data_IF_286182269270
#
_entry.id   IF_286182269270
#
_cell.length_a   1.000
_cell.length_b   1.000
_cell.length_c   1.000
_cell.angle_alpha   90.00
_cell.angle_beta   90.00
_cell.angle_gamma   90.00
#
_symmetry.space_group_name_H-M   'P 1'
#
loop_
_entity.id
_entity.type
_entity.pdbx_description
1 polymer ?
#
# COMPACT_ATOMS: atom_id res chain seq x y z
N UNK A 1 -0.41 -12.49 3.80
CA UNK A 1 1.50 -12.64 3.99
C UNK A 1 1.75 -11.02 4.82
N UNK A 2 2.86 -11.34 5.72
CA UNK A 2 3.19 -10.15 6.37
C UNK A 2 4.62 -9.85 6.10
N UNK A 3 5.29 -8.60 6.16
CA UNK A 3 6.41 -8.49 6.06
C UNK A 3 7.07 -7.39 6.90
N UNK A 4 8.10 -7.16 7.18
CA UNK A 4 8.92 -6.36 7.92
C UNK A 4 9.75 -5.19 7.75
N UNK A 5 9.63 -4.36 7.31
CA UNK A 5 10.26 -3.47 6.77
C UNK A 5 11.01 -2.83 8.19
N UNK A 6 12.74 -2.58 7.69
CA UNK A 6 13.51 -1.64 8.80
C UNK A 6 13.56 0.04 8.10
N UNK A 7 13.77 0.88 8.75
CA UNK A 7 14.17 2.20 8.37
C UNK A 7 15.78 2.41 8.38
N UNK A 8 16.10 2.47 7.18
CA UNK A 8 17.81 2.87 7.12
C UNK A 8 18.26 3.98 8.18
N UNK A 9 17.46 4.75 8.21
CA UNK A 9 17.49 6.02 8.84
C UNK A 9 17.75 5.98 10.29
N UNK A 10 15.83 5.29 10.96
CA UNK A 10 15.53 5.47 12.22
C UNK A 10 15.97 4.21 13.38
N UNK A 11 16.38 2.85 12.45
CA UNK A 11 16.46 1.63 12.62
C UNK A 11 14.49 1.14 13.08
N UNK A 12 13.78 1.85 12.90
CA UNK A 12 12.47 1.28 12.97
C UNK A 12 11.74 0.48 12.24
N UNK A 13 10.78 -0.43 13.20
CA UNK A 13 10.56 -1.40 12.26
C UNK A 13 9.11 -1.54 12.01
N UNK A 14 8.48 -1.41 10.56
CA UNK A 14 7.29 -1.48 10.38
C UNK A 14 7.22 -2.71 9.19
N UNK A 15 5.75 -3.44 9.73
CA UNK A 15 5.08 -4.35 9.40
C UNK A 15 4.27 -3.94 8.36
N UNK A 16 4.58 -4.71 7.20
CA UNK A 16 3.27 -4.11 6.39
C UNK A 16 2.83 -5.72 5.64
N UNK A 17 1.65 -5.41 5.31
CA UNK A 17 0.67 -6.47 4.86
C UNK A 17 1.39 -6.63 3.03
N UNK A 18 1.55 -7.88 2.83
CA UNK A 18 1.60 -8.26 1.55
C UNK A 18 0.41 -8.78 0.83
N UNK A 19 0.09 -8.40 -0.80
CA UNK A 19 -1.04 -8.82 -1.79
C UNK A 19 -1.95 -7.52 -0.92
N UNK A 20 -3.45 -8.50 -1.97
CA UNK A 20 -4.37 -6.94 -1.71
C UNK A 20 -5.00 -6.44 -0.22
N UNK A 21 -5.35 -5.54 -0.41
CA UNK A 21 -5.44 -4.50 0.75
C UNK A 21 -7.47 -4.53 0.90
N UNK A 22 -7.56 -5.69 1.52
CA UNK A 22 -8.80 -5.84 1.54
C UNK A 22 -9.65 -4.37 2.71
N UNK A 23 -9.01 -3.73 3.18
CA UNK A 23 -9.32 -2.35 4.14
C UNK A 23 -9.38 -1.39 3.63
N UNK A 24 -8.88 -1.18 1.93
CA UNK A 24 -8.48 -0.45 0.94
C UNK A 24 -10.15 -0.34 0.25
N UNK A 25 -10.49 -1.69 0.07
CA UNK A 25 -11.24 -1.71 -0.80
C UNK A 25 -12.74 -0.94 0.24
N UNK A 26 -12.75 -1.24 1.25
CA UNK A 26 -13.89 -1.45 2.07
C UNK A 26 -14.07 0.84 2.77
N UNK A 27 -12.89 1.33 3.28
CA UNK A 27 -12.71 2.11 3.71
C UNK A 27 -11.80 3.15 2.96
N UNK A 28 -11.52 3.09 1.44
CA UNK A 28 -11.02 4.00 0.91
C UNK A 28 -10.11 4.59 1.53
N UNK A 29 -9.77 6.04 1.65
CA UNK A 29 -9.13 7.10 1.87
C UNK A 29 -8.53 7.40 3.41
N UNK A 30 -9.60 6.62 4.01
CA UNK A 30 -9.19 6.53 5.38
C UNK A 30 -8.15 5.65 5.86
N UNK A 31 -7.78 4.45 4.54
CA UNK A 31 -6.85 3.33 4.84
C UNK A 31 -5.01 4.06 4.62
N UNK A 32 -5.12 4.84 3.97
CA UNK A 32 -3.52 5.25 3.36
C UNK A 32 -3.43 6.75 4.40
N UNK A 33 -4.61 7.41 4.84
CA UNK A 33 -4.47 7.92 5.98
C UNK A 33 -4.05 7.75 7.02
N UNK A 34 -4.46 6.83 8.27
CA UNK A 34 -4.25 6.05 9.36
C UNK A 34 -2.67 5.13 8.82
N UNK A 35 -2.23 4.97 7.44
CA UNK A 35 -0.96 4.76 7.36
C UNK A 35 0.17 5.70 7.79
N UNK A 36 -0.27 6.81 7.55
CA UNK A 36 0.49 8.56 7.70
C UNK A 36 1.11 8.72 5.78
N UNK A 37 -0.19 7.94 4.84
CA UNK A 37 0.44 7.84 2.86
C UNK A 37 -0.19 8.61 2.45
N UNK A 38 0.18 9.99 2.96
CA UNK A 38 -0.60 11.26 2.12
C UNK A 38 -1.04 10.93 0.85
N UNK A 39 0.13 10.98 0.11
CA UNK A 39 0.34 10.53 -1.78
C UNK A 39 -1.14 9.75 -2.10
N UNK A 40 -1.13 8.19 -1.55
CA UNK A 40 -2.17 7.41 -1.76
C UNK A 40 -3.60 7.87 -1.01
N UNK A 41 -3.53 9.05 0.20
CA UNK A 41 -4.96 9.87 0.58
C UNK A 41 -5.30 10.05 -0.38
N UNK A 42 -4.74 11.41 -0.73
CA UNK A 42 -5.69 12.70 -1.64
C UNK A 42 -5.95 11.25 -3.10
N UNK A 43 -4.90 10.89 -3.64
CA UNK A 43 -5.41 9.55 -4.72
C UNK A 43 -7.06 8.84 -4.37
N UNK A 44 -6.99 8.53 -3.15
CA UNK A 44 -8.41 7.86 -3.11
C UNK A 44 -9.23 8.64 -2.50
N UNK A 45 -9.06 10.00 -2.05
CA UNK A 45 -9.92 11.24 -1.85
C UNK A 45 -10.53 11.79 -3.19
N UNK A 46 -9.66 11.98 -4.13
CA UNK A 46 -10.53 12.11 -5.94
C UNK A 46 -11.11 11.10 -6.33
N UNK A 47 -11.13 9.57 -5.93
CA UNK A 47 -11.58 8.35 -6.84
C UNK A 47 -12.78 8.49 -5.77
N UNK A 48 -12.65 8.74 -4.28
CA UNK A 48 -14.07 8.98 -3.81
C UNK A 48 -15.12 9.94 -4.15
N UNK A 49 -14.61 11.17 -4.82
CA UNK A 49 -15.41 12.05 -4.85
C UNK A 49 -15.76 12.03 -6.29
N UNK A 50 -15.03 11.73 -7.17
CA UNK A 50 -15.48 10.86 -8.86
C UNK A 50 -16.32 9.87 -8.92
N UNK A 51 -16.51 8.75 -7.69
CA UNK A 51 -17.69 8.13 -7.63
C UNK A 51 -18.63 8.61 -7.20
N UNK A 52 -18.59 9.38 -6.39
CA UNK A 52 -20.22 10.49 -6.05
C UNK A 52 -20.58 10.89 -6.96
N UNK A 53 -19.93 11.54 -7.67
CA UNK A 53 -20.61 12.46 -9.18
C UNK A 53 -20.98 11.55 -10.09
N UNK A 54 -20.17 10.07 -10.08
CA UNK A 54 -20.88 8.79 -11.46
C UNK A 54 -21.55 8.41 -11.42
N UNK A 55 -22.63 8.37 -10.23
CA UNK A 55 -23.31 7.23 -9.33
C UNK A 55 -22.60 6.01 -9.25
N UNK A 56 -21.50 5.52 -8.74
CA UNK A 56 -20.60 4.79 -8.30
C UNK A 56 -20.15 3.34 -9.27
N UNK A 57 -20.47 2.97 -9.91
CA UNK A 57 -19.85 2.17 -11.13
C UNK A 57 -18.77 2.41 -11.05
N UNK A 58 -18.40 2.96 -11.90
CA UNK A 58 -17.03 3.21 -12.48
C UNK A 58 -16.05 3.58 -11.33
N UNK A 59 -16.28 3.89 -9.96
CA UNK A 59 -15.50 3.88 -9.13
C UNK A 59 -15.56 2.50 -8.61
N UNK A 60 -16.57 1.67 -8.37
CA UNK A 60 -16.17 -0.08 -8.15
C UNK A 60 -15.35 -0.36 -8.46
N UNK A 61 -15.01 -0.36 -9.79
CA UNK A 61 -13.77 -0.63 -10.63
C UNK A 61 -12.41 -0.43 -10.44
N UNK A 62 -12.80 0.66 -10.33
CA UNK A 62 -11.35 1.46 -9.61
C UNK A 62 -10.94 1.32 -8.57
N UNK A 63 -11.73 0.84 -7.25
CA UNK A 63 -11.57 0.09 -6.37
C UNK A 63 -10.91 -1.08 -6.04
N UNK A 64 -11.48 -1.74 -6.89
CA UNK A 64 -11.30 -3.31 -7.03
C UNK A 64 -9.62 -3.23 -7.58
N UNK A 65 -9.35 -2.16 -8.55
CA UNK A 65 -8.16 -2.17 -9.17
C UNK A 65 -7.07 -1.75 -8.00
N UNK A 66 -7.66 -0.76 -7.41
CA UNK A 66 -6.73 0.17 -6.52
C UNK A 66 -6.53 -0.91 -5.25
N UNK A 67 -6.83 -1.30 -4.23
CA UNK A 67 -7.29 -2.60 -3.56
C UNK A 67 -6.43 -3.44 -3.79
N UNK A 68 -5.94 -3.86 -4.95
CA UNK A 68 -5.39 -5.11 -5.52
C UNK A 68 -3.50 -4.85 -5.05
N UNK A 69 -3.70 -3.82 -5.70
CA UNK A 69 -2.22 -3.23 -5.88
C UNK A 69 -1.62 -2.12 -4.85
N UNK A 70 -2.44 -1.30 -3.99
CA UNK A 70 -2.25 -0.34 -2.80
C UNK A 70 -1.03 -1.11 -2.21
N UNK A 71 -1.10 -2.10 -1.29
CA UNK A 71 -0.42 -2.77 -0.68
C UNK A 71 1.03 -2.99 -1.03
N UNK A 72 1.57 -2.84 -2.82
CA UNK A 72 2.59 -3.06 -3.16
C UNK A 72 3.16 -2.04 -3.35
N UNK A 73 1.99 -1.28 -4.39
CA UNK A 73 2.56 0.50 -3.76
C UNK A 73 3.25 1.06 -3.23
N UNK A 74 2.65 0.97 -1.60
CA UNK A 74 2.78 1.26 -0.33
C UNK A 74 4.20 0.77 -0.16
N UNK A 75 4.54 -0.46 -0.47
CA UNK A 75 5.66 -1.31 0.14
C UNK A 75 6.60 -0.52 -0.87
N UNK A 76 6.80 -0.42 -1.84
CA UNK A 76 7.63 -0.02 -3.05
C UNK A 76 7.84 1.42 -2.51
N UNK A 77 6.98 2.15 -2.04
CA UNK A 77 7.65 3.65 -1.87
C UNK A 77 8.26 3.93 -0.51
N UNK A 78 7.83 2.70 0.84
CA UNK A 78 8.70 2.35 1.69
C UNK A 78 10.24 2.21 0.89
N UNK A 79 9.91 0.96 0.48
CA UNK A 79 12.03 0.89 -0.04
C UNK A 79 12.46 1.85 -0.95
N UNK A 80 11.80 2.88 -1.47
CA UNK A 80 12.68 4.21 -2.15
C UNK A 80 12.93 5.17 -0.86
N UNK A 81 12.10 5.15 -0.29
CA UNK A 81 12.59 6.19 1.00
C UNK A 81 13.26 5.06 1.91
N UNK A 82 14.42 4.28 1.98
CA UNK A 82 15.33 3.80 3.11
C UNK A 82 14.77 2.96 3.54
N UNK A 83 13.61 2.39 3.91
CA UNK A 83 13.44 1.21 4.19
C UNK A 83 13.70 0.04 3.68
N UNK A 84 14.67 -1.03 4.25
CA UNK A 84 14.88 -2.63 3.86
C UNK A 84 14.62 -3.41 4.59
N UNK A 85 13.95 -4.64 3.84
CA UNK A 85 13.79 -5.86 4.38
C UNK A 85 14.48 -6.22 5.79
N UNK A 86 13.88 -6.29 7.00
CA UNK A 86 14.34 -6.56 8.07
C UNK A 86 15.12 -8.18 8.57
N UNK A 87 14.57 -9.35 7.77
CA UNK A 87 14.45 -9.88 7.70
C UNK A 87 14.80 -11.13 6.79
N UNK A 88 15.34 -11.98 6.19
CA UNK A 88 15.88 -13.19 5.45
C UNK A 88 14.20 -13.65 4.85
N UNK A 89 13.39 -13.71 5.74
CA UNK A 89 12.44 -14.28 5.33
C UNK A 89 10.76 -13.35 4.83
N UNK A 90 11.12 -11.81 5.35
CA UNK A 90 10.75 -10.73 4.34
C UNK A 90 11.13 -10.53 3.05
N UNK A 91 12.90 -10.62 3.40
CA UNK A 91 13.07 -10.35 1.76
C UNK A 91 12.57 -11.60 0.84
N UNK A 92 12.97 -12.66 1.07
CA UNK A 92 11.74 -13.56 -0.12
C UNK A 92 10.75 -13.70 0.01
N UNK A 93 10.11 -13.07 0.56
CA UNK A 93 8.09 -12.90 0.50
C UNK A 93 8.57 -11.42 -0.64
N UNK A 94 9.07 -10.61 -0.49
CA UNK A 94 9.13 -9.30 -1.28
C UNK A 94 10.01 -9.66 -2.60
N UNK A 95 11.21 -10.76 -2.94
CA UNK A 95 11.33 -11.27 -4.09
C UNK A 95 10.44 -11.79 -4.92
N UNK A 96 9.64 -12.91 -4.05
CA UNK A 96 8.79 -13.85 -4.57
C UNK A 96 7.35 -12.83 -5.65
N UNK A 97 7.06 -11.38 -4.73
CA UNK A 97 6.25 -10.42 -5.56
C UNK A 97 6.71 -9.83 -6.42
N UNK A 98 8.12 -9.95 -6.53
CA UNK A 98 8.83 -8.37 -7.72
C UNK A 98 8.56 -7.35 -7.22
N UNK A 99 8.50 -7.16 -5.79
CA UNK A 99 8.68 -5.71 -4.82
C UNK A 99 10.39 -5.51 -4.85
N UNK A 100 11.35 -6.65 -4.66
CA UNK A 100 12.31 -6.05 -4.04
C UNK A 100 13.71 -7.08 -5.09
N UNK A 101 14.54 -6.44 -5.75
CA UNK A 101 15.54 -6.94 -6.62
C UNK A 101 16.65 -7.11 -6.64
N UNK A 102 17.28 -6.85 -5.48
CA UNK A 102 18.80 -6.18 -5.18
C UNK A 102 19.39 -7.56 -4.49
#
# INVERSE_FOLDING_TARGET
MKANLKSDKTGVIKQVKVGASWTALFFGAWVPIFRGDWKFAILFGIIQLLEFCSFGIIGLVIRIVTCVKYNSWYISELLNNGYSPADKTSEQVLRQKGLYLI
#
